data_IF_217489592223
#
_entry.id   IF_217489592223
#
_cell.length_a   1.000
_cell.length_b   1.000
_cell.length_c   1.000
_cell.angle_alpha   90.00
_cell.angle_beta   90.00
_cell.angle_gamma   90.00
#
_symmetry.space_group_name_H-M   'P 1'
#
loop_
_entity.id
_entity.type
_entity.pdbx_description
1 polymer ?
#
# COMPACT_ATOMS: atom_id res chain seq x y z
N UNK A 1 -12.58 -78.82 -8.38
CA UNK A 1 -11.43 -78.91 -7.24
C UNK A 1 -10.57 -78.80 -7.46
N UNK A 2 -9.75 -77.38 -6.85
CA UNK A 2 -8.67 -76.99 -6.95
C UNK A 2 -8.00 -77.11 -5.77
N UNK A 3 -6.69 -77.08 -5.37
CA UNK A 3 -6.20 -77.23 -4.06
C UNK A 3 -5.65 -75.96 -4.18
N UNK A 4 -6.09 -75.24 -2.96
CA UNK A 4 -4.78 -74.87 -1.83
C UNK A 4 -3.38 -75.24 -2.10
N UNK A 5 -2.55 -74.23 -1.83
CA UNK A 5 -2.09 -72.79 -0.62
C UNK A 5 -0.78 -72.04 -0.78
N UNK A 6 -0.93 -70.96 -0.08
CA UNK A 6 0.18 -70.32 0.44
C UNK A 6 1.47 -69.57 0.00
N UNK A 7 1.68 -68.42 0.22
CA UNK A 7 2.65 -67.72 1.01
C UNK A 7 3.13 -66.49 0.15
N UNK A 8 3.03 -65.62 1.02
CA UNK A 8 3.52 -64.27 1.09
C UNK A 8 4.43 -64.54 2.51
N UNK A 9 5.94 -63.78 3.05
CA UNK A 9 6.35 -62.60 2.92
C UNK A 9 7.23 -61.22 2.33
N UNK A 10 7.13 -60.38 2.53
CA UNK A 10 7.99 -59.01 2.52
C UNK A 10 9.26 -59.40 2.49
N UNK A 11 10.39 -58.68 1.42
CA UNK A 11 10.96 -57.44 2.09
C UNK A 11 11.16 -56.37 0.55
N UNK A 12 11.60 -55.29 0.73
CA UNK A 12 12.36 -54.26 1.17
C UNK A 12 13.48 -54.36 0.21
N UNK A 13 13.08 -52.87 -0.58
CA UNK A 13 14.63 -52.61 -1.61
C UNK A 13 14.25 -51.89 -2.50
N UNK A 14 14.44 -50.54 -2.81
CA UNK A 14 15.25 -49.66 -3.38
C UNK A 14 14.12 -48.94 -4.12
N UNK A 15 13.23 -47.40 -4.07
CA UNK A 15 14.16 -46.43 -3.99
C UNK A 15 15.52 -46.40 -4.48
N UNK A 16 15.55 -46.61 -6.01
CA UNK A 16 17.10 -45.75 -6.69
C UNK A 16 17.02 -46.06 -8.00
N UNK A 17 15.85 -45.23 -8.69
CA UNK A 17 15.98 -45.05 -9.69
C UNK A 17 15.20 -43.66 -10.50
N UNK A 18 16.44 -42.35 -9.80
CA UNK A 18 15.84 -41.04 -9.98
C UNK A 18 16.69 -40.12 -10.20
N UNK A 19 18.18 -40.62 -10.44
CA UNK A 19 19.39 -39.22 -11.03
C UNK A 19 20.32 -40.25 -11.60
N UNK A 20 19.79 -39.40 -13.02
CA UNK A 20 20.67 -39.65 -14.32
C UNK A 20 20.20 -39.16 -15.51
N UNK A 21 19.69 -37.65 -15.19
CA UNK A 21 19.59 -36.99 -16.52
C UNK A 21 19.53 -35.35 -15.83
N UNK A 22 20.63 -35.62 -16.05
CA UNK A 22 20.85 -33.58 -15.65
C UNK A 22 22.71 -33.61 -15.82
N UNK A 23 22.41 -33.40 -17.01
CA UNK A 23 23.86 -32.85 -17.24
C UNK A 23 24.18 -33.04 -18.80
N UNK A 24 23.94 -31.86 -19.45
CA UNK A 24 24.73 -31.14 -20.58
C UNK A 24 23.40 -30.38 -21.79
N UNK A 25 24.15 -29.01 -21.48
CA UNK A 25 23.22 -27.91 -22.49
C UNK A 25 24.01 -26.42 -21.82
N UNK A 26 25.18 -26.32 -21.95
CA UNK A 26 25.36 -24.77 -22.14
C UNK A 26 26.55 -24.67 -22.82
N UNK A 27 26.41 -24.03 -23.95
CA UNK A 27 27.58 -23.52 -24.68
C UNK A 27 27.33 -22.86 -25.96
N UNK A 28 26.60 -22.00 -26.37
CA UNK A 28 26.98 -21.45 -27.79
C UNK A 28 27.11 -19.96 -27.28
N UNK A 29 28.49 -20.27 -28.12
CA UNK A 29 29.30 -18.86 -28.34
C UNK A 29 28.46 -17.63 -29.01
N UNK A 30 28.89 -17.03 -28.21
CA UNK A 30 29.12 -14.94 -29.40
C UNK A 30 30.38 -14.64 -28.35
N UNK A 31 31.29 -14.93 -28.92
CA UNK A 31 32.60 -13.63 -28.77
C UNK A 31 33.00 -13.38 -29.72
N UNK A 32 32.67 -11.64 -30.22
CA UNK A 32 33.88 -11.95 -31.45
C UNK A 32 34.00 -10.43 -31.01
N UNK A 33 34.92 -10.08 -30.54
CA UNK A 33 35.99 -8.60 -30.30
C UNK A 33 35.97 -7.81 -31.78
N UNK A 34 35.70 -6.59 -31.29
CA UNK A 34 36.44 -5.71 -32.30
C UNK A 34 36.27 -4.31 -30.89
N UNK A 35 37.88 -3.67 -31.31
CA UNK A 35 37.69 -2.57 -29.93
C UNK A 35 37.01 -1.37 -30.86
N UNK A 36 36.89 -0.37 -30.15
CA UNK A 36 36.51 0.98 -30.83
C UNK A 36 36.61 1.66 -29.27
N UNK A 37 37.03 2.60 -29.19
CA UNK A 37 38.11 3.29 -27.97
C UNK A 37 37.06 4.01 -27.20
N UNK A 38 37.19 4.33 -26.33
CA UNK A 38 36.68 5.07 -25.03
C UNK A 38 36.65 6.00 -25.43
N UNK A 39 35.49 6.53 -25.23
CA UNK A 39 34.90 8.24 -25.56
C UNK A 39 34.26 8.31 -24.00
N UNK A 40 34.41 9.44 -23.07
CA UNK A 40 33.87 9.44 -21.62
C UNK A 40 32.30 9.89 -22.24
N UNK A 41 31.02 9.39 -21.76
CA UNK A 41 29.52 9.99 -21.87
C UNK A 41 29.73 11.58 -21.73
N UNK A 42 29.76 11.69 -23.17
CA UNK A 42 29.28 13.62 -22.66
C UNK A 42 27.63 13.66 -22.18
N UNK A 43 28.07 14.74 -21.16
CA UNK A 43 26.42 14.85 -20.59
C UNK A 43 25.20 15.20 -21.42
N UNK A 44 24.32 14.23 -21.25
CA UNK A 44 23.20 14.83 -21.95
C UNK A 44 22.71 16.30 -21.81
N UNK A 45 22.09 16.85 -23.05
CA UNK A 45 22.25 18.25 -22.80
C UNK A 45 20.21 18.73 -22.15
N UNK A 46 20.68 19.03 -20.76
CA UNK A 46 19.10 19.01 -20.62
C UNK A 46 18.45 19.96 -21.41
N UNK A 47 18.46 20.50 -22.37
CA UNK A 47 17.73 21.23 -23.68
C UNK A 47 17.55 19.92 -24.64
N UNK A 48 16.45 20.39 -25.09
CA UNK A 48 15.96 19.86 -26.45
C UNK A 48 16.87 20.84 -27.26
N UNK A 49 17.59 20.08 -28.82
CA UNK A 49 17.83 21.17 -29.73
C UNK A 49 17.58 22.41 -30.34
N UNK A 50 15.98 22.10 -30.06
CA UNK A 50 14.85 23.45 -30.67
C UNK A 50 14.60 24.17 -29.16
N UNK A 51 15.20 23.84 -28.36
CA UNK A 51 15.04 24.67 -27.16
C UNK A 51 16.53 25.89 -26.77
N UNK A 52 17.39 24.65 -27.53
CA UNK A 52 18.52 25.75 -27.62
C UNK A 52 19.09 26.66 -28.71
N UNK A 53 17.79 26.07 -29.93
CA UNK A 53 18.21 27.18 -30.59
C UNK A 53 17.05 28.25 -30.50
N UNK A 54 16.70 28.41 -29.86
CA UNK A 54 15.51 29.39 -29.26
C UNK A 54 15.94 30.02 -27.98
N UNK A 55 16.41 29.72 -27.36
CA UNK A 55 17.48 30.37 -26.37
C UNK A 55 18.85 31.14 -27.09
N UNK A 56 19.43 30.66 -28.07
CA UNK A 56 20.58 31.34 -28.93
C UNK A 56 20.38 32.17 -29.57
N UNK A 57 18.83 32.26 -30.48
CA UNK A 57 18.33 33.52 -30.94
C UNK A 57 17.94 34.68 -30.52
N UNK A 58 18.21 34.52 -28.63
CA UNK A 58 17.75 35.49 -27.95
C UNK A 58 16.84 36.77 -28.74
N UNK A 59 16.23 37.16 -27.20
CA UNK A 59 15.13 37.98 -27.73
C UNK A 59 15.70 39.96 -27.56
N UNK A 60 15.40 40.55 -28.42
CA UNK A 60 15.92 42.06 -28.01
C UNK A 60 14.25 42.44 -27.12
N UNK A 61 15.03 42.51 -25.66
CA UNK A 61 13.80 43.48 -25.06
C UNK A 61 13.58 44.61 -25.36
N UNK A 62 12.70 45.18 -25.71
CA UNK A 62 12.25 46.63 -26.05
C UNK A 62 12.05 46.96 -24.63
N UNK A 63 12.65 48.02 -23.70
CA UNK A 63 12.04 48.17 -22.74
C UNK A 63 11.02 49.35 -22.74
N UNK A 64 9.82 49.21 -21.90
CA UNK A 64 8.63 50.62 -22.23
C UNK A 64 9.51 51.40 -22.08
N UNK A 65 8.49 52.77 -22.98
CA UNK A 65 9.09 54.31 -22.98
C UNK A 65 9.30 54.35 -21.60
N UNK A 66 10.09 55.39 -21.00
CA UNK A 66 9.94 56.20 -19.53
C UNK A 66 8.56 57.12 -19.76
N UNK A 67 7.81 56.46 -18.53
CA UNK A 67 6.45 57.50 -18.96
C UNK A 67 6.76 59.16 -18.80
N UNK A 68 5.59 59.96 -19.51
CA UNK A 68 6.07 61.55 -19.86
C UNK A 68 5.75 62.38 -18.11
N UNK A 69 6.52 62.79 -17.79
CA UNK A 69 6.28 64.10 -16.58
C UNK A 69 4.99 64.61 -16.32
N UNK A 70 4.15 64.10 -15.12
CA UNK A 70 2.70 64.53 -15.12
C UNK A 70 2.94 66.66 -14.48
N UNK A 71 2.35 66.88 -14.99
CA UNK A 71 2.58 68.73 -14.50
C UNK A 71 1.92 69.22 -13.07
N UNK A 72 2.72 69.42 -12.30
CA UNK A 72 2.57 69.65 -10.90
C UNK A 72 1.65 70.50 -10.54
N UNK A 73 0.16 70.85 -11.12
CA UNK A 73 -0.55 72.08 -10.46
C UNK A 73 -1.80 71.60 -9.92
N UNK A 74 -1.50 70.47 -9.38
CA UNK A 74 -2.55 70.03 -8.17
C UNK A 74 -2.01 69.23 -6.67
N UNK A 75 -1.25 70.41 -6.39
CA UNK A 75 -1.31 70.23 -4.80
C UNK A 75 -2.28 69.24 -3.71
N UNK A 76 -2.55 68.04 -4.27
CA UNK A 76 -3.33 67.46 -3.48
C UNK A 76 -2.69 66.98 -2.09
N UNK A 77 -3.35 67.08 -0.55
CA UNK A 77 -2.71 67.03 0.47
C UNK A 77 -2.55 66.00 0.31
N UNK A 78 -1.10 65.29 0.37
CA UNK A 78 -0.15 64.40 0.38
C UNK A 78 -0.90 63.60 1.58
N UNK A 79 -1.78 63.61 2.64
CA UNK A 79 -2.40 63.04 3.46
C UNK A 79 -4.32 62.38 3.01
N UNK A 80 -4.08 63.22 2.01
CA UNK A 80 -5.53 62.16 1.46
C UNK A 80 -5.10 61.35 0.22
N UNK A 81 -3.49 60.89 -0.29
CA UNK A 81 -3.54 60.56 -1.34
C UNK A 81 -2.85 59.13 -0.87
N UNK A 82 -2.43 58.95 0.42
CA UNK A 82 -2.23 57.67 0.80
C UNK A 82 -3.07 56.62 1.60
N UNK A 83 -4.50 57.28 1.03
CA UNK A 83 -6.01 55.84 0.90
C UNK A 83 -4.90 55.31 -0.45
N UNK A 84 -5.14 53.83 -0.44
CA UNK A 84 -5.23 53.47 -1.38
C UNK A 84 -6.53 53.33 -2.35
N UNK A 85 -6.87 54.08 -3.48
CA UNK A 85 -8.30 54.66 -3.87
C UNK A 85 -9.43 53.07 -4.26
N UNK A 86 -8.63 51.73 -4.00
CA UNK A 86 -9.50 50.56 -3.79
C UNK A 86 -9.37 50.05 -2.07
N UNK A 87 -10.88 50.78 -1.81
CA UNK A 87 -11.03 50.32 -0.61
C UNK A 87 -11.73 49.07 -0.72
N UNK A 88 -10.70 47.64 -1.15
CA UNK A 88 -10.91 46.26 -1.06
C UNK A 88 -12.03 45.97 0.47
N UNK A 89 -13.16 46.44 0.09
CA UNK A 89 -14.46 45.54 1.08
C UNK A 89 -13.96 44.41 1.22
N UNK A 90 -13.55 43.66 2.32
CA UNK A 90 -13.47 42.64 2.55
C UNK A 90 -14.47 42.10 3.10
N UNK A 91 -14.95 41.04 2.57
CA UNK A 91 -16.45 40.46 2.09
C UNK A 91 -16.10 39.61 3.57
N UNK A 92 -17.13 39.66 4.99
CA UNK A 92 -17.07 38.79 6.15
C UNK A 92 -16.93 37.28 5.42
N UNK A 93 -15.48 36.85 6.36
CA UNK A 93 -15.47 35.49 6.29
C UNK A 93 -16.48 34.83 6.72
N UNK A 94 -17.57 34.12 5.63
CA UNK A 94 -17.95 32.99 5.56
C UNK A 94 -17.53 31.76 5.53
N UNK A 95 -17.98 30.84 6.96
CA UNK A 95 -16.96 29.12 6.77
C UNK A 95 -18.46 29.12 6.58
N UNK A 96 -18.53 27.85 5.30
CA UNK A 96 -19.28 26.84 4.88
C UNK A 96 -19.01 25.83 5.78
N UNK A 97 -19.87 25.89 7.20
CA UNK A 97 -19.62 24.08 7.63
C UNK A 97 -21.07 23.39 6.59
N UNK A 98 -20.26 22.57 5.88
CA UNK A 98 -20.59 21.26 5.71
C UNK A 98 -20.40 19.41 6.19
N UNK A 99 -21.09 18.84 6.52
CA UNK A 99 -21.07 18.03 6.80
C UNK A 99 -19.98 16.90 6.79
N UNK A 100 -18.83 16.63 6.28
CA UNK A 100 -18.13 15.35 5.54
C UNK A 100 -18.89 14.35 5.13
N UNK A 101 -19.01 13.62 3.53
CA UNK A 101 -19.39 12.68 3.43
C UNK A 101 -18.55 11.64 4.20
N UNK A 102 -19.72 10.34 4.66
CA UNK A 102 -19.00 9.47 5.45
C UNK A 102 -18.52 8.95 5.28
N UNK A 103 -17.18 7.99 5.42
CA UNK A 103 -16.04 7.43 4.76
C UNK A 103 -17.04 5.88 4.16
N UNK A 104 -17.21 5.69 2.87
CA UNK A 104 -17.60 4.43 2.75
C UNK A 104 -16.55 3.13 3.01
N UNK A 105 -16.99 1.97 3.61
CA UNK A 105 -16.21 1.20 3.30
C UNK A 105 -17.14 0.13 2.82
N UNK A 106 -16.11 -1.42 2.69
CA UNK A 106 -16.79 -2.25 2.13
C UNK A 106 -18.02 -2.94 2.04
N UNK A 107 -18.25 -2.79 3.46
CA UNK A 107 -19.30 -3.64 4.67
C UNK A 107 -20.69 -2.51 4.40
N UNK A 108 -20.13 -1.26 4.14
CA UNK A 108 -21.10 -0.63 4.05
C UNK A 108 -21.64 -0.32 2.66
N UNK A 109 -20.61 -0.65 1.10
CA UNK A 109 -21.10 -0.71 0.26
C UNK A 109 -21.63 -1.89 -0.36
N UNK A 110 -21.11 -2.96 0.25
CA UNK A 110 -21.84 -4.30 -0.77
C UNK A 110 -22.91 -5.22 0.37
N UNK A 111 -23.62 -5.89 -0.22
CA UNK A 111 -24.26 -7.14 0.62
C UNK A 111 -23.86 -8.47 1.16
N UNK A 112 -23.86 -9.18 2.09
CA UNK A 112 -22.81 -10.05 2.32
C UNK A 112 -22.66 -11.00 1.31
N UNK A 113 -23.81 -11.07 0.51
CA UNK A 113 -23.26 -12.30 -0.85
C UNK A 113 -22.77 -11.56 -1.75
N UNK A 114 -22.37 -10.40 -2.13
CA UNK A 114 -21.49 -10.06 -2.70
C UNK A 114 -20.15 -9.38 -2.21
N UNK A 115 -19.64 -9.15 -0.92
CA UNK A 115 -18.67 -9.04 -0.12
C UNK A 115 -18.20 -10.62 0.08
N UNK A 116 -19.05 -11.90 -0.21
CA UNK A 116 -18.23 -13.07 0.37
C UNK A 116 -17.60 -13.03 -1.33
N UNK A 117 -18.45 -12.68 -2.67
CA UNK A 117 -18.05 -12.58 -4.16
C UNK A 117 -16.40 -11.74 -3.98
N UNK A 118 -16.15 -10.81 -3.40
CA UNK A 118 -15.38 -9.59 -3.76
C UNK A 118 -14.14 -10.50 -2.54
N UNK A 119 -14.75 -10.82 -1.87
CA UNK A 119 -13.39 -11.88 -0.52
C UNK A 119 -12.86 -12.90 -1.35
N UNK A 120 -13.58 -13.79 -2.34
CA UNK A 120 -13.24 -15.23 -2.63
C UNK A 120 -12.22 -14.47 -3.82
N UNK A 121 -12.38 -12.81 -4.91
CA UNK A 121 -12.12 -12.38 -5.60
C UNK A 121 -10.76 -12.00 -5.82
N UNK A 122 -10.24 -11.65 -4.13
CA UNK A 122 -9.18 -10.89 -3.91
C UNK A 122 -8.66 -12.03 -3.32
N UNK A 123 -9.06 -12.77 -2.46
CA UNK A 123 -7.93 -13.74 -1.47
C UNK A 123 -7.80 -15.35 -2.17
N UNK A 124 -9.10 -15.85 -2.94
CA UNK A 124 -8.42 -17.24 -3.97
C UNK A 124 -8.33 -16.89 -5.05
N UNK A 125 -6.97 -17.57 -5.25
CA UNK A 125 -6.75 -17.51 -6.77
C UNK A 125 -7.46 -18.56 -7.70
N UNK A 126 -7.76 -18.52 -9.23
CA UNK A 126 -8.32 -19.34 -9.93
C UNK A 126 -7.65 -20.93 -9.80
N UNK A 127 -6.69 -21.14 -8.86
CA UNK A 127 -6.16 -22.63 -8.65
C UNK A 127 -6.91 -23.38 -7.37
N UNK A 128 -6.78 -22.34 -6.37
CA UNK A 128 -7.55 -22.80 -5.57
C UNK A 128 -8.92 -23.31 -5.66
N UNK A 129 -9.99 -21.88 -6.19
CA UNK A 129 -10.94 -22.02 -6.85
C UNK A 129 -11.50 -23.40 -7.78
N UNK A 130 -10.24 -23.68 -8.64
CA UNK A 130 -10.54 -24.71 -9.97
C UNK A 130 -10.11 -25.87 -9.43
N UNK A 131 -8.54 -26.37 -9.73
CA UNK A 131 -7.74 -27.11 -9.32
C UNK A 131 -8.06 -28.07 -8.04
N UNK A 132 -7.41 -27.38 -6.90
CA UNK A 132 -7.39 -27.63 -5.13
C UNK A 132 -8.86 -28.24 -5.07
N UNK A 133 -9.67 -27.50 -5.15
CA UNK A 133 -11.44 -27.74 -4.89
C UNK A 133 -12.00 -29.52 -5.99
N UNK A 134 -11.62 -29.13 -7.45
CA UNK A 134 -11.70 -30.65 -7.89
C UNK A 134 -10.98 -32.21 -7.54
N UNK A 135 -9.21 -31.34 -7.02
CA UNK A 135 -8.75 -32.50 -6.18
C UNK A 135 -9.23 -33.49 -5.01
N UNK A 136 -9.58 -32.18 -3.92
CA UNK A 136 -10.26 -32.31 -2.84
C UNK A 136 -11.52 -32.77 -3.13
N UNK A 137 -12.47 -32.50 -3.83
CA UNK A 137 -13.35 -32.78 -4.09
C UNK A 137 -13.46 -34.63 -4.41
N UNK A 138 -13.01 -34.98 -5.44
CA UNK A 138 -12.49 -36.11 -5.85
C UNK A 138 -12.08 -37.34 -4.52
N UNK A 139 -11.01 -36.82 -3.83
CA UNK A 139 -10.68 -37.26 -2.63
C UNK A 139 -11.26 -37.55 -1.64
N UNK A 140 -12.85 -36.46 -1.48
CA UNK A 140 -14.02 -37.16 -0.70
C UNK A 140 -14.78 -37.65 -1.09
N UNK A 141 -14.86 -38.02 -1.79
CA UNK A 141 -15.48 -38.81 -2.68
C UNK A 141 -15.65 -40.39 -2.72
N UNK A 142 -14.34 -40.41 -2.42
CA UNK A 142 -14.09 -41.96 -1.85
C UNK A 142 -13.25 -42.07 -0.22
N UNK A 143 -14.10 -41.43 0.04
CA UNK A 143 -13.72 -40.96 1.58
C UNK A 143 -15.57 -41.01 2.40
N UNK A 144 -16.02 -41.95 2.63
CA UNK A 144 -17.42 -42.23 3.52
C UNK A 144 -17.42 -41.41 4.43
N UNK A 145 -16.28 -41.27 5.01
CA UNK A 145 -16.24 -40.79 6.82
C UNK A 145 -15.65 -39.09 6.51
N UNK A 146 -16.30 -38.34 5.83
CA UNK A 146 -16.05 -36.88 5.95
C UNK A 146 -17.55 -36.24 5.98
N UNK A 147 -17.16 -36.61 7.41
CA UNK A 147 -18.27 -35.62 8.31
C UNK A 147 -17.31 -33.99 8.76
N UNK A 148 -18.02 -33.24 7.87
CA UNK A 148 -17.59 -31.92 8.73
C UNK A 148 -16.31 -30.73 8.65
N UNK A 149 -15.15 -31.21 8.02
CA UNK A 149 -14.28 -30.54 7.83
C UNK A 149 -13.82 -29.75 6.80
N UNK A 150 -14.21 -29.18 6.59
CA UNK A 150 -14.20 -27.97 5.50
C UNK A 150 -14.78 -26.47 5.16
N UNK A 151 -14.10 -25.53 5.72
CA UNK A 151 -14.63 -23.85 5.78
C UNK A 151 -14.88 -24.36 3.83
N UNK A 152 -16.24 -23.89 3.84
CA UNK A 152 -16.56 -23.20 2.29
C UNK A 152 -15.61 -22.15 2.01
N UNK A 153 -15.41 -22.21 0.51
CA UNK A 153 -13.87 -21.69 -0.27
C UNK A 153 -14.58 -19.88 0.49
N UNK A 154 -15.51 -19.43 0.18
CA UNK A 154 -16.59 -18.26 0.72
C UNK A 154 -16.13 -17.95 2.02
N UNK A 155 -16.33 -18.97 3.17
CA UNK A 155 -16.13 -18.56 4.25
C UNK A 155 -14.51 -18.81 4.41
N UNK A 156 -13.46 -19.36 3.84
CA UNK A 156 -12.32 -19.35 3.85
C UNK A 156 -11.76 -18.31 3.48
N UNK A 157 -12.12 -17.49 2.73
CA UNK A 157 -12.45 -15.95 2.09
C UNK A 157 -12.75 -14.73 2.28
N UNK A 158 -13.78 -15.48 3.52
CA UNK A 158 -14.35 -13.83 4.48
C UNK A 158 -13.44 -13.81 5.69
N UNK A 159 -12.49 -15.10 6.40
CA UNK A 159 -12.01 -15.17 7.11
C UNK A 159 -10.37 -14.46 7.13
N UNK A 160 -10.15 -14.80 5.39
CA UNK A 160 -8.87 -13.98 5.07
C UNK A 160 -8.98 -12.73 5.40
N UNK A 161 -10.47 -12.75 4.45
CA UNK A 161 -10.85 -10.78 4.55
C UNK A 161 -11.20 -10.00 5.99
N UNK A 162 -11.42 -11.01 6.41
CA UNK A 162 -11.96 -9.92 7.94
C UNK A 162 -10.38 -9.90 8.70
N UNK A 163 -9.55 -11.02 8.56
CA UNK A 163 -8.30 -10.85 9.10
C UNK A 163 -7.68 -9.11 8.46
N UNK A 164 -7.47 -9.35 7.22
CA UNK A 164 -7.08 -8.32 6.54
C UNK A 164 -7.56 -7.00 6.69
N UNK A 165 -8.75 -6.70 7.03
CA UNK A 165 -9.58 -5.37 7.44
C UNK A 165 -9.29 -5.34 8.75
N UNK A 166 -9.13 -6.20 10.00
CA UNK A 166 -7.96 -6.58 11.32
C UNK A 166 -6.63 -5.47 10.93
N UNK A 167 -5.78 -6.09 10.43
CA UNK A 167 -4.51 -5.83 9.74
C UNK A 167 -4.22 -4.68 9.43
N UNK A 168 -5.38 -3.78 8.64
CA UNK A 168 -5.34 -2.34 7.86
C UNK A 168 -5.87 -1.72 9.25
N UNK A 169 -6.64 -2.04 9.86
CA UNK A 169 -7.33 -0.77 10.90
C UNK A 169 -5.84 -0.66 11.94
N UNK A 170 -5.74 -2.06 12.00
CA UNK A 170 -4.34 -1.73 12.92
C UNK A 170 -3.21 -0.51 12.71
N UNK A 171 -2.71 -1.13 11.19
CA UNK A 171 -1.74 0.07 10.68
C UNK A 171 -2.39 1.31 11.17
N UNK A 172 -3.33 1.20 10.58
CA UNK A 172 -4.12 3.16 10.68
C UNK A 172 -3.74 3.60 12.24
N UNK A 173 -3.95 2.94 12.70
CA UNK A 173 -4.29 3.08 14.22
C UNK A 173 -2.91 3.66 15.12
N UNK A 174 -1.66 2.48 14.32
CA UNK A 174 -0.23 2.79 14.64
C UNK A 174 0.40 4.46 13.88
N UNK A 175 -0.20 4.36 12.77
CA UNK A 175 0.16 5.36 12.26
C UNK A 175 -0.32 7.13 12.46
N UNK A 176 -1.17 6.54 12.55
CA UNK A 176 -1.86 7.70 13.92
C UNK A 176 -1.54 8.13 15.31
N UNK A 177 -0.91 7.11 15.69
CA UNK A 177 -0.37 7.18 17.07
C UNK A 177 1.06 7.71 16.91
N UNK A 178 1.68 7.42 15.68
CA UNK A 178 2.71 7.96 15.27
C UNK A 178 2.99 9.32 14.93
N UNK A 179 1.60 9.68 13.99
CA UNK A 179 1.71 11.04 13.86
C UNK A 179 1.49 11.55 14.99
N UNK A 180 0.59 11.21 15.98
CA UNK A 180 0.24 12.45 17.39
C UNK A 180 1.58 12.71 18.00
N UNK A 181 2.37 11.31 18.23
CA UNK A 181 3.72 11.64 19.05
C UNK A 181 4.57 12.75 17.62
N UNK A 182 4.65 12.61 16.29
CA UNK A 182 5.28 13.62 15.94
C UNK A 182 4.94 15.70 15.68
N UNK A 183 3.59 15.40 15.92
CA UNK A 183 2.56 16.60 16.21
C UNK A 183 3.52 17.12 17.65
N UNK A 184 3.61 16.27 18.46
CA UNK A 184 3.94 17.12 19.79
C UNK A 184 2.46 16.37 20.91
N UNK A 185 1.48 15.84 20.45
CA UNK A 185 0.63 15.65 20.99
C UNK A 185 0.73 13.94 21.71
N UNK A 186 1.49 13.87 22.63
CA UNK A 186 2.13 12.85 23.39
C UNK A 186 1.16 11.87 24.05
N UNK A 187 -0.04 12.91 25.10
CA UNK A 187 -0.58 12.67 26.25
C UNK A 187 -1.78 11.66 25.72
N UNK A 188 -2.86 12.12 24.04
CA UNK A 188 -2.94 11.45 23.57
C UNK A 188 -2.91 9.96 22.80
N UNK A 189 -1.61 10.30 22.18
CA UNK A 189 -1.12 9.60 22.04
C UNK A 189 -0.91 7.79 22.67
N UNK A 190 -0.71 8.02 24.19
CA UNK A 190 -0.27 7.12 24.59
C UNK A 190 -1.84 6.39 25.67
N UNK A 191 -3.09 7.78 25.54
CA UNK A 191 -4.08 6.83 25.71
C UNK A 191 -4.04 6.52 24.11
N UNK A 192 -3.81 6.69 22.96
CA UNK A 192 -4.58 6.08 21.33
C UNK A 192 -4.01 4.58 21.97
N UNK A 193 -2.23 4.55 22.04
CA UNK A 193 -1.92 3.92 22.35
C UNK A 193 -2.71 2.49 23.42
N UNK A 194 -2.94 3.38 24.31
CA UNK A 194 -3.65 1.79 25.16
C UNK A 194 -4.79 1.39 24.61
N UNK A 195 -5.80 2.25 24.09
CA UNK A 195 -7.17 2.02 23.44
C UNK A 195 -6.62 0.75 22.12
N UNK A 196 -5.53 0.69 21.76
CA UNK A 196 -4.94 0.00 20.50
C UNK A 196 -4.65 -1.50 21.25
N UNK A 197 -4.00 -1.15 22.16
CA UNK A 197 -3.41 -2.85 22.48
C UNK A 197 -4.77 -3.32 23.36
N UNK A 198 -6.12 -2.55 24.28
CA UNK A 198 -7.18 -3.41 24.17
C UNK A 198 -8.02 -3.82 23.13
N UNK A 199 -7.98 -3.19 22.25
CA UNK A 199 -8.88 -3.34 20.96
C UNK A 199 -8.12 -4.69 20.46
N UNK A 200 -6.98 -4.41 19.75
CA UNK A 200 -6.23 -5.40 18.99
C UNK A 200 -5.62 -6.80 19.54
N UNK A 201 -5.32 -6.27 20.65
CA UNK A 201 -4.12 -6.97 21.48
C UNK A 201 -4.54 -7.69 22.90
N UNK A 202 -5.59 -8.89 23.04
CA UNK A 202 -5.43 -9.28 24.27
C UNK A 202 -5.01 -8.78 25.43
N UNK A 203 -5.27 -8.26 26.09
CA UNK A 203 -4.25 -7.26 26.92
C UNK A 203 -3.49 -8.44 28.10
N UNK A 204 -2.43 -8.29 28.48
CA UNK A 204 -1.86 -9.54 28.93
C UNK A 204 -1.69 -8.27 30.08
N UNK A 205 -2.27 -8.92 31.35
CA UNK A 205 -2.73 -7.96 32.18
C UNK A 205 -1.42 -7.86 33.34
N UNK A 206 -0.26 -8.67 32.76
CA UNK A 206 0.89 -8.88 33.65
C UNK A 206 2.47 -7.99 33.50
N UNK A 207 1.91 -6.94 32.44
CA UNK A 207 3.11 -5.61 32.06
C UNK A 207 2.93 -4.44 32.53
N UNK A 208 1.63 -3.92 33.56
CA UNK A 208 1.85 -2.64 33.68
C UNK A 208 1.40 -2.85 35.45
N UNK A 209 1.72 -3.27 36.10
CA UNK A 209 1.24 -3.32 37.51
C UNK A 209 2.63 -2.46 38.27
N UNK A 210 3.94 -2.80 37.75
CA UNK A 210 5.12 -3.02 38.21
C UNK A 210 5.95 -1.71 38.51
N UNK A 211 5.13 -0.63 37.18
CA UNK A 211 6.23 0.56 37.20
C UNK A 211 5.34 1.49 38.15
N UNK A 212 3.88 1.22 38.57
CA UNK A 212 3.40 2.04 39.79
C UNK A 212 3.38 1.52 41.15
N UNK A 213 4.11 0.53 41.30
CA UNK A 213 4.15 -0.10 42.93
C UNK A 213 5.85 0.23 43.09
N UNK A 214 6.63 1.20 42.10
CA UNK A 214 7.80 1.03 42.42
C UNK A 214 8.40 2.67 43.03
N UNK A 215 7.35 3.48 43.01
CA UNK A 215 7.70 5.10 43.21
C UNK A 215 6.98 5.22 44.19
N UNK A 216 6.00 4.50 45.12
CA UNK A 216 5.22 4.85 45.75
C UNK A 216 5.93 4.39 47.14
N UNK A 217 7.80 3.62 47.24
CA UNK A 217 8.05 3.04 48.20
C UNK A 217 9.48 3.70 48.89
N UNK A 218 9.06 5.43 49.28
CA UNK A 218 10.00 5.94 50.09
C UNK A 218 9.27 6.24 51.18
#
# INVERSE_FOLDING_TARGET
>A
MKPMTKALPQLLGACAVLFAALQLGAQTTTASGTSTTVQPPQPERALSPRASAAITAGFKYTPPPPPKPVDEDDEVDLRDVDKPKNEIVRLPRYTVTAKKPEVFTDRTLYTQDELKKLAMSRHLSGLDTGLLNKWTASMRLNSWTTVGFGASNEERAMGMYLEDERLRNMAGMKDEISLMRATGETERADQTQADYYDMFLRRRDDVHTDAFTRQQGK
#
